data_IF_051015852554
#
_entry.id   IF_051015852554
#
_cell.length_a   1.000
_cell.length_b   1.000
_cell.length_c   1.000
_cell.angle_alpha   90.00
_cell.angle_beta   90.00
_cell.angle_gamma   90.00
#
_symmetry.space_group_name_H-M   'P 1'
#
loop_
_entity.id
_entity.type
_entity.pdbx_description
1 polymer ?
#
# COMPACT_ATOMS: atom_id res chain seq x y z
N UNK A 1 22.18 4.29 -14.40
CA UNK A 1 21.78 3.54 -14.16
C UNK A 1 21.24 3.77 -12.25
N UNK A 2 20.35 4.51 -11.57
CA UNK A 2 20.50 4.23 -10.34
C UNK A 2 19.86 2.62 -9.98
N UNK A 3 20.60 1.91 -9.23
CA UNK A 3 20.03 0.88 -8.97
C UNK A 3 18.85 0.71 -7.89
N UNK A 4 17.70 0.75 -8.20
CA UNK A 4 17.33 0.42 -7.13
C UNK A 4 17.06 -0.63 -6.15
N UNK A 5 17.53 -0.45 -5.23
CA UNK A 5 17.47 -1.34 -4.27
C UNK A 5 16.83 -2.08 -3.80
N UNK A 6 16.04 -3.19 -3.76
CA UNK A 6 14.93 -3.99 -3.36
C UNK A 6 15.12 -3.94 -1.68
N UNK A 7 13.78 -2.59 -1.75
CA UNK A 7 14.17 -2.30 -0.22
C UNK A 7 13.40 -3.54 0.62
N UNK A 8 14.45 -3.98 1.68
CA UNK A 8 13.57 -5.18 2.28
C UNK A 8 13.12 -5.28 3.92
N UNK A 9 12.06 -4.01 3.81
CA UNK A 9 10.62 -3.96 4.62
C UNK A 9 9.77 -5.14 4.71
N UNK A 10 9.65 -6.43 3.46
CA UNK A 10 8.73 -7.15 3.60
C UNK A 10 9.39 -8.36 4.07
N UNK A 11 10.41 -8.36 4.57
CA UNK A 11 11.05 -9.38 5.38
C UNK A 11 10.68 -10.67 5.73
N UNK A 12 10.52 -11.53 5.39
CA UNK A 12 9.36 -12.97 5.74
C UNK A 12 10.66 -13.21 7.69
N UNK A 13 9.97 -12.71 8.76
CA UNK A 13 9.79 -13.36 9.74
C UNK A 13 11.08 -13.04 10.37
N UNK A 14 12.22 -12.40 10.87
CA UNK A 14 12.75 -12.71 11.90
C UNK A 14 12.86 -11.87 12.95
N UNK A 15 12.26 -12.41 13.76
CA UNK A 15 12.43 -11.47 15.35
C UNK A 15 13.61 -11.29 15.58
N UNK A 16 14.39 -10.56 15.10
CA UNK A 16 15.40 -9.77 15.42
C UNK A 16 15.93 -8.45 14.91
N UNK A 17 15.26 -7.08 14.91
CA UNK A 17 15.15 -5.47 14.33
C UNK A 17 14.28 -4.44 15.61
N UNK A 18 15.25 -4.27 16.30
CA UNK A 18 15.06 -3.62 17.53
C UNK A 18 14.24 -1.78 16.80
N UNK A 19 13.69 -2.18 16.51
CA UNK A 19 12.56 -1.13 16.06
C UNK A 19 11.64 -0.39 15.11
N UNK A 20 11.54 -2.03 14.33
CA UNK A 20 10.40 -2.13 13.14
C UNK A 20 9.22 -2.22 13.23
N UNK A 21 8.23 -1.16 13.77
CA UNK A 21 7.10 -1.30 14.10
C UNK A 21 6.69 -1.92 12.65
N UNK A 22 4.78 -2.69 13.06
CA UNK A 22 4.67 -3.61 11.98
C UNK A 22 4.06 -2.56 11.33
N UNK A 23 3.86 -2.54 10.06
CA UNK A 23 2.89 -2.05 9.17
C UNK A 23 1.48 -1.92 9.58
N UNK A 24 0.56 -1.02 9.39
CA UNK A 24 -0.96 -1.08 9.14
C UNK A 24 -1.61 -1.60 7.99
N UNK A 25 -2.44 -2.09 8.41
CA UNK A 25 -3.41 -2.63 7.09
C UNK A 25 -4.86 -2.03 7.43
N UNK A 26 -5.06 -1.42 5.91
CA UNK A 26 -6.08 -0.50 5.78
C UNK A 26 -6.57 -1.34 4.25
N UNK A 27 -7.94 -1.37 4.97
CA UNK A 27 -8.96 -2.40 4.21
C UNK A 27 -9.39 -1.19 3.45
N UNK A 28 -9.57 -1.32 2.05
CA UNK A 28 -10.58 0.00 1.27
C UNK A 28 -11.79 -0.63 0.44
N UNK A 29 -12.26 -1.55 1.30
CA UNK A 29 -13.39 -2.31 0.50
C UNK A 29 -13.34 -2.93 -1.12
N UNK A 30 -14.61 -2.44 -1.87
CA UNK A 30 -14.26 -3.11 -3.27
C UNK A 30 -13.85 -1.78 -4.11
N UNK A 31 -12.84 -1.65 -4.78
CA UNK A 31 -12.31 -0.51 -5.76
C UNK A 31 -11.22 -1.19 -7.00
N UNK A 32 -11.62 -0.31 -7.59
CA UNK A 32 -10.60 -0.38 -9.19
C UNK A 32 -9.14 -0.41 -8.73
N UNK A 33 -8.57 -1.12 -8.93
CA UNK A 33 -7.11 -1.08 -8.60
C UNK A 33 -6.47 0.11 -9.01
N UNK A 34 -6.71 0.36 -10.26
CA UNK A 34 -6.10 1.81 -10.98
C UNK A 34 -5.77 2.74 -9.89
N UNK A 35 -7.15 3.37 -9.25
CA UNK A 35 -8.04 4.59 -8.62
C UNK A 35 -7.24 4.31 -7.09
N UNK A 36 -6.55 3.42 -6.70
CA UNK A 36 -6.10 2.96 -5.31
C UNK A 36 -4.89 3.03 -5.43
N UNK A 37 -3.98 2.48 -6.93
CA UNK A 37 -2.41 2.88 -6.75
C UNK A 37 -2.59 4.11 -7.30
N UNK A 38 -3.17 5.18 -7.69
CA UNK A 38 -3.07 6.66 -7.81
C UNK A 38 -2.80 7.31 -6.56
N UNK A 39 -4.01 7.00 -5.91
CA UNK A 39 -3.30 7.51 -4.17
C UNK A 39 -2.35 7.09 -3.52
N UNK A 40 -1.61 5.75 -3.53
CA UNK A 40 -0.72 5.24 -2.92
C UNK A 40 0.76 5.99 -3.77
N UNK A 41 0.28 6.16 -5.28
CA UNK A 41 1.71 6.89 -5.85
C UNK A 41 1.89 8.21 -5.40
N UNK A 42 0.87 9.32 -5.59
CA UNK A 42 0.60 10.09 -4.40
C UNK A 42 1.29 10.08 -3.03
N UNK A 43 0.71 9.08 -2.31
CA UNK A 43 1.15 9.09 -1.22
C UNK A 43 3.00 8.83 -1.35
N UNK A 44 3.19 7.98 -1.98
CA UNK A 44 4.75 7.49 -1.93
C UNK A 44 5.81 8.86 -2.72
N UNK A 45 4.98 9.43 -3.03
CA UNK A 45 5.70 10.94 -4.11
C UNK A 45 5.74 11.80 -2.72
N UNK A 46 4.89 12.00 -1.76
CA UNK A 46 4.88 12.76 -0.98
C UNK A 46 5.39 12.06 0.68
N UNK A 47 6.36 10.84 0.21
CA UNK A 47 7.27 10.41 1.05
C UNK A 47 6.48 9.14 2.36
N UNK A 48 5.08 9.33 2.34
CA UNK A 48 4.35 8.37 2.67
C UNK A 48 4.82 7.19 2.33
N UNK A 49 5.12 5.91 3.45
CA UNK A 49 5.61 4.76 3.07
C UNK A 49 4.16 3.82 2.58
N UNK A 50 3.34 3.66 1.32
CA UNK A 50 2.31 3.14 1.17
C UNK A 50 2.36 1.78 0.36
N UNK A 51 2.19 0.53 0.34
CA UNK A 51 2.03 -0.17 -0.62
C UNK A 51 0.73 -0.85 -1.22
N UNK A 52 0.49 -1.41 -1.89
CA UNK A 52 -1.23 -2.01 -2.49
C UNK A 52 -0.29 -3.46 -2.47
N UNK A 53 -1.22 -4.28 -1.20
CA UNK A 53 -1.43 -5.24 -0.93
C UNK A 53 -2.10 -5.96 -2.47
N UNK A 54 -1.07 -6.73 -3.40
CA UNK A 54 -1.48 -7.09 -4.69
C UNK A 54 -2.04 -8.66 -4.05
N UNK A 55 -3.23 -8.42 -4.21
CA UNK A 55 -3.57 -9.92 -3.85
C UNK A 55 -3.93 -10.47 -5.32
N UNK A 56 -2.27 -11.26 -5.71
CA UNK A 56 -2.11 -11.60 -7.16
C UNK A 56 -3.07 -13.43 -7.17
N UNK A 57 -4.07 -12.88 -8.60
CA UNK A 57 -4.05 -13.69 -9.79
C UNK A 57 -5.15 -12.96 -10.34
N UNK A 58 -4.75 -13.65 -11.78
CA UNK A 58 -5.52 -12.91 -12.90
C UNK A 58 -5.28 -11.50 -13.63
N UNK A 59 -3.69 -12.18 -14.23
CA UNK A 59 -3.28 -11.50 -15.57
C UNK A 59 -4.63 -10.79 -16.60
N UNK A 60 -3.93 -9.54 -16.99
CA UNK A 60 -4.84 -8.96 -17.88
C UNK A 60 -6.07 -8.49 -17.87
N UNK A 61 -6.53 -9.00 -17.18
CA UNK A 61 -8.71 -8.87 -16.53
C UNK A 61 -8.97 -8.60 -15.29
N UNK A 62 -8.00 -8.28 -14.86
CA UNK A 62 -8.19 -7.26 -12.83
C UNK A 62 -8.24 -5.79 -13.12
N UNK A 63 -8.62 -5.45 -14.03
CA UNK A 63 -7.99 -3.96 -14.16
C UNK A 63 -9.94 -3.72 -14.87
N UNK A 64 -10.93 -4.37 -14.59
CA UNK A 64 -12.03 -4.24 -15.56
C UNK A 64 -12.86 -4.29 -14.67
N UNK A 65 -12.71 -4.99 -13.46
CA UNK A 65 -13.75 -5.33 -12.10
C UNK A 65 -13.43 -4.59 -11.12
N UNK A 66 -13.95 -3.82 -10.11
CA UNK A 66 -13.66 -3.81 -8.66
C UNK A 66 -13.17 -5.26 -8.15
N UNK A 67 -12.28 -5.06 -6.84
CA UNK A 67 -11.56 -5.62 -6.38
C UNK A 67 -11.35 -5.68 -4.97
N UNK A 68 -10.88 -6.21 -3.83
CA UNK A 68 -11.18 -6.21 -2.71
C UNK A 68 -9.53 -5.31 -2.19
N UNK A 69 -9.61 -3.90 -2.26
CA UNK A 69 -8.31 -3.65 -2.35
C UNK A 69 -7.93 -3.51 -0.30
N UNK A 70 -6.50 -3.48 -0.23
CA UNK A 70 -5.83 -3.56 1.16
C UNK A 70 -4.80 -2.50 0.99
N UNK A 71 -4.21 -2.11 1.70
CA UNK A 71 -3.14 -1.56 1.93
C UNK A 71 -2.17 -1.45 3.00
N UNK A 72 -0.82 -1.57 2.94
CA UNK A 72 0.01 -1.46 3.83
C UNK A 72 0.62 -0.44 4.18
N UNK A 73 1.02 0.40 5.12
CA UNK A 73 1.26 1.68 5.92
C UNK A 73 2.26 1.51 6.96
N UNK A 74 3.20 2.34 6.96
CA UNK A 74 4.00 2.68 8.00
C UNK A 74 3.28 2.88 9.08
N UNK A 75 3.48 2.91 10.28
CA UNK A 75 2.40 3.05 11.50
C UNK A 75 2.64 4.73 11.53
N UNK A 76 3.50 5.35 11.41
CA UNK A 76 4.11 6.62 11.37
C UNK A 76 3.29 7.79 10.72
N UNK A 77 2.83 6.76 9.51
CA UNK A 77 2.26 7.52 8.01
C UNK A 77 0.98 6.91 8.38
N UNK A 78 0.27 5.94 9.09
CA UNK A 78 -1.39 5.42 9.11
C UNK A 78 -2.16 6.66 8.65
N UNK A 79 -2.32 7.88 10.00
CA UNK A 79 -3.37 8.74 9.79
C UNK A 79 -2.55 9.89 8.54
N UNK A 80 -1.97 10.20 7.37
CA UNK A 80 -1.82 10.88 6.64
C UNK A 80 -2.72 9.99 5.40
N UNK A 81 -2.17 8.74 5.56
CA UNK A 81 -2.62 7.53 4.73
C UNK A 81 -4.41 7.46 4.75
N UNK A 82 -4.52 7.34 5.70
CA UNK A 82 -5.86 7.59 6.03
C UNK A 82 -6.96 8.57 5.42
N UNK A 83 -6.70 9.66 5.41
CA UNK A 83 -6.91 11.26 5.26
C UNK A 83 -6.86 10.71 4.28
N UNK A 84 -5.72 10.67 3.37
CA UNK A 84 -5.65 10.66 1.93
C UNK A 84 -6.72 9.71 0.93
N UNK A 85 -6.79 8.47 1.98
CA UNK A 85 -7.79 7.48 1.28
C UNK A 85 -9.26 8.12 1.49
N UNK A 86 -9.88 8.67 3.04
CA UNK A 86 -11.15 8.92 2.88
C UNK A 86 -11.44 10.18 1.69
N UNK A 87 -10.33 11.19 1.28
CA UNK A 87 -11.02 12.50 0.83
C UNK A 87 -10.62 11.96 -0.99
N UNK A 88 -9.73 10.72 -0.83
CA UNK A 88 -10.35 10.32 -2.40
C UNK A 88 -11.57 9.12 -2.23
N UNK A 89 -12.63 9.30 -0.89
CA UNK A 89 -13.09 8.16 -1.37
C UNK A 89 -13.45 7.14 -1.10
N UNK A 90 -12.62 6.61 -0.36
CA UNK A 90 -12.08 5.05 -0.36
C UNK A 90 -12.49 4.38 1.09
N UNK A 91 -12.78 5.51 2.40
CA UNK A 91 -13.01 5.22 3.58
C UNK A 91 -14.05 5.96 4.02
#
# INVERSE_FOLDING_TARGET
GRRVEPMGWFGRKRADDEGHEAPVEIDLGMRHVYEVQVVVGALNDEGCRTYLVDQSDLAYAAELHPKRCRVLVAPADEARAREAFAEAGFL
#
